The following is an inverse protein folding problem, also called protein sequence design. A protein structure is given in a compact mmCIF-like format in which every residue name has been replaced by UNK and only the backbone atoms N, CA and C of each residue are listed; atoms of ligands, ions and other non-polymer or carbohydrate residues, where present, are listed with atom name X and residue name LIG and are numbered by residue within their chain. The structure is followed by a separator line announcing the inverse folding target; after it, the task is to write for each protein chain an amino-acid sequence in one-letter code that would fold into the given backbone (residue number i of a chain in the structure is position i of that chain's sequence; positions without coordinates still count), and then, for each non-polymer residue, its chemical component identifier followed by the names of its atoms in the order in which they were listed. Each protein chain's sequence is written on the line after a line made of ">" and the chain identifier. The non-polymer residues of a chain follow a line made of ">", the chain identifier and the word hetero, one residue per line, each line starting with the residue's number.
data_IF_057505612867
#
_entry.id   IF_057505612867
#
_cell.length_a   1.000
_cell.length_b   1.000
_cell.length_c   1.000
_cell.angle_alpha   90.00
_cell.angle_beta   90.00
_cell.angle_gamma   90.00
#
_symmetry.space_group_name_H-M   'P 1'
#
loop_
_entity.id
_entity.type
_entity.pdbx_description
1 polymer ?
#
# COMPACT_ATOMS: atom_id res chain seq x y z
N UNK A 1 14.36 -23.86 16.07
CA UNK A 1 12.84 -23.99 15.80
C UNK A 1 12.82 -24.73 14.29
N UNK A 2 11.96 -25.66 14.68
CA UNK A 2 11.58 -26.52 12.94
C UNK A 2 10.75 -26.06 12.83
N UNK A 3 10.35 -25.50 11.08
CA UNK A 3 10.17 -24.78 10.40
C UNK A 3 7.64 -24.64 10.07
N UNK A 4 7.87 -23.49 10.67
CA UNK A 4 6.28 -23.51 10.79
C UNK A 4 5.64 -23.50 9.31
N UNK A 5 5.01 -24.66 8.99
CA UNK A 5 4.83 -24.81 7.58
C UNK A 5 3.88 -23.18 7.21
N UNK A 6 4.89 -22.81 6.22
CA UNK A 6 4.30 -21.82 5.25
C UNK A 6 3.00 -22.07 4.96
N UNK A 7 1.65 -21.36 5.56
CA UNK A 7 0.39 -21.16 5.48
C UNK A 7 0.07 -20.85 3.50
N UNK A 8 0.01 -21.49 2.83
CA UNK A 8 -0.42 -21.92 1.49
C UNK A 8 -0.80 -20.50 1.28
N UNK A 9 0.38 -19.51 0.03
CA UNK A 9 -0.13 -17.70 -0.65
C UNK A 9 -0.95 -18.35 -0.99
N UNK A 10 -1.52 -19.82 -1.56
CA UNK A 10 -2.36 -20.16 -2.36
C UNK A 10 -4.01 -20.30 -2.45
N UNK A 11 -4.60 -19.47 -1.45
CA UNK A 11 -6.26 -19.70 -1.17
C UNK A 11 -6.89 -18.59 -0.25
N UNK A 12 -7.73 -18.52 -1.44
CA UNK A 12 -8.78 -17.40 -1.91
C UNK A 12 -9.93 -17.86 -0.16
N UNK A 13 -9.51 -19.23 0.18
CA UNK A 13 -10.49 -19.73 1.07
C UNK A 13 -9.56 -19.25 2.53
N UNK A 14 -10.30 -18.75 3.76
CA UNK A 14 -9.96 -18.80 5.12
C UNK A 14 -9.89 -20.60 5.38
N UNK A 15 -8.64 -21.10 5.01
CA UNK A 15 -8.39 -22.56 5.60
C UNK A 15 -9.08 -23.09 6.87
N UNK A 16 -9.15 -22.03 8.02
CA UNK A 16 -9.17 -22.00 9.70
C UNK A 16 -7.65 -22.41 10.24
N UNK A 17 -6.68 -22.12 9.80
CA UNK A 17 -5.08 -22.69 10.00
C UNK A 17 -4.86 -21.45 11.18
N UNK A 18 -4.29 -22.18 12.29
CA UNK A 18 -3.78 -20.83 13.09
C UNK A 18 -3.14 -19.10 12.57
N UNK A 19 -3.79 -18.46 13.00
CA UNK A 19 -3.35 -17.79 12.81
C UNK A 19 -1.52 -16.92 13.45
N UNK A 20 -0.42 -16.73 12.32
CA UNK A 20 0.27 -16.03 12.44
C UNK A 20 0.17 -14.91 14.07
N UNK A 21 0.89 -15.57 14.61
CA UNK A 21 1.20 -14.39 15.72
C UNK A 21 2.23 -13.64 15.55
N UNK A 22 1.26 -11.84 15.52
CA UNK A 22 2.13 -10.95 15.00
C UNK A 22 1.64 -9.75 14.79
N UNK A 23 2.04 -9.26 14.36
CA UNK A 23 1.44 -7.38 13.99
C UNK A 23 2.21 -7.20 12.13
N UNK A 24 0.52 -6.50 11.22
CA UNK A 24 0.87 -6.77 9.94
C UNK A 24 0.59 -5.34 9.79
N UNK A 25 0.95 -4.67 9.11
CA UNK A 25 0.57 -3.13 8.56
C UNK A 25 0.41 -3.05 7.08
N UNK A 26 -0.95 -2.30 6.66
CA UNK A 26 -1.91 -2.31 5.48
C UNK A 26 -1.74 -0.56 4.95
N UNK A 27 -0.82 -0.86 3.68
CA UNK A 27 -0.88 0.28 3.20
C UNK A 27 -1.51 0.60 1.56
N UNK A 28 -2.66 1.68 1.78
CA UNK A 28 -3.10 1.51 0.43
C UNK A 28 -2.74 2.43 -0.72
N UNK A 29 -3.32 2.16 -1.61
CA UNK A 29 -3.08 2.88 -2.95
C UNK A 29 -4.06 4.51 -2.75
N UNK A 30 -3.57 5.13 -3.81
CA UNK A 30 -4.12 6.57 -4.04
C UNK A 30 -2.76 7.58 -4.38
N UNK A 31 -1.76 6.99 -5.62
CA UNK A 31 -0.55 7.98 -5.55
C UNK A 31 0.45 8.61 -4.93
N UNK A 32 0.66 9.85 -5.14
CA UNK A 32 1.44 10.69 -4.05
C UNK A 32 0.93 11.46 -2.93
N UNK A 33 -0.49 11.52 -2.78
CA UNK A 33 -0.78 11.86 -1.84
C UNK A 33 -1.03 10.78 -0.76
N UNK A 34 -1.34 9.47 -1.22
CA UNK A 34 -1.34 8.15 -0.38
C UNK A 34 0.62 7.70 -0.01
N UNK A 35 1.45 7.42 -1.17
CA UNK A 35 2.72 7.89 -0.31
C UNK A 35 3.20 9.00 0.81
N UNK A 36 2.36 9.94 0.66
CA UNK A 36 3.24 11.02 1.70
C UNK A 36 2.17 10.70 2.92
N UNK A 37 0.96 10.52 2.66
CA UNK A 37 0.42 10.22 4.07
C UNK A 37 1.02 9.21 4.69
N UNK A 38 1.32 8.00 3.94
CA UNK A 38 1.52 6.87 4.56
C UNK A 38 3.38 7.00 5.08
N UNK A 39 3.98 8.19 4.76
CA UNK A 39 5.23 8.71 5.16
C UNK A 39 5.62 8.85 6.40
N UNK A 40 4.13 9.92 6.79
CA UNK A 40 3.60 10.41 7.98
C UNK A 40 3.37 8.80 9.22
N UNK A 41 2.07 8.40 8.91
CA UNK A 41 1.90 7.30 9.80
C UNK A 41 3.50 5.94 9.99
N UNK A 42 4.29 6.00 9.15
CA UNK A 42 5.01 4.87 9.35
C UNK A 42 6.33 6.15 9.68
N UNK A 43 6.76 7.49 9.74
CA UNK A 43 7.19 8.14 10.89
C UNK A 43 7.00 7.92 12.51
N UNK A 44 5.52 8.06 12.29
CA UNK A 44 4.72 7.86 13.92
C UNK A 44 5.04 6.42 14.47
N UNK A 45 4.65 5.15 13.29
CA UNK A 45 5.22 3.86 13.74
C UNK A 45 6.46 3.78 14.35
N UNK A 46 7.43 4.09 13.24
CA UNK A 46 9.37 4.25 14.22
C UNK A 46 9.38 4.90 14.88
N UNK A 47 8.85 5.81 15.70
CA UNK A 47 8.68 6.75 16.66
C UNK A 47 8.09 6.12 18.16
N UNK A 48 7.12 5.51 17.58
CA UNK A 48 6.21 4.75 18.74
C UNK A 48 7.53 3.27 18.89
N UNK A 49 8.43 2.81 18.49
CA UNK A 49 8.59 1.81 18.46
C UNK A 49 8.00 0.63 17.92
N UNK A 50 6.79 1.14 16.74
CA UNK A 50 5.52 -0.27 16.36
C UNK A 50 6.18 -0.91 15.31
N UNK A 51 7.07 -0.06 14.57
CA UNK A 51 7.34 -0.41 13.14
C UNK A 51 8.32 -1.38 12.89
N UNK A 52 9.34 -2.30 14.17
CA UNK A 52 10.26 -2.94 13.95
C UNK A 52 9.52 -4.19 14.01
N UNK A 53 8.76 -4.39 15.10
CA UNK A 53 7.77 -5.59 15.25
C UNK A 53 6.90 -6.15 14.35
N UNK A 54 6.87 -5.56 12.88
CA UNK A 54 6.11 -5.93 12.42
C UNK A 54 6.56 -6.72 11.56
N UNK A 55 5.54 -7.92 11.24
CA UNK A 55 5.73 -9.46 10.71
C UNK A 55 5.81 -8.85 9.05
N UNK A 56 4.84 -8.16 8.45
CA UNK A 56 4.31 -8.39 7.22
C UNK A 56 3.57 -6.71 7.17
N UNK A 57 4.39 -6.04 5.94
CA UNK A 57 4.27 -4.96 5.32
C UNK A 57 3.27 -5.39 4.06
N UNK A 58 2.26 -5.05 3.81
CA UNK A 58 1.10 -5.45 2.49
C UNK A 58 0.63 -4.10 1.96
N UNK A 59 1.20 -3.73 0.80
CA UNK A 59 1.08 -1.94 0.18
C UNK A 59 0.26 -2.62 -1.38
N UNK A 60 0.08 -1.26 -1.95
CA UNK A 60 -0.76 -1.04 -2.70
C UNK A 60 -0.45 0.15 -3.64
N UNK A 61 0.03 0.52 -4.65
CA UNK A 61 0.12 1.99 -5.55
C UNK A 61 1.39 2.45 -4.84
N UNK A 62 0.55 3.90 -4.36
CA UNK A 62 1.37 4.52 -3.93
C UNK A 62 1.70 4.11 -2.26
N UNK A 63 1.46 3.38 -1.88
CA UNK A 63 1.35 2.45 -0.70
C UNK A 63 2.82 1.51 -0.98
N UNK A 64 3.02 1.08 -2.12
CA UNK A 64 3.71 0.40 -2.72
C UNK A 64 4.92 1.04 -2.92
N UNK A 65 4.95 2.53 -3.36
CA UNK A 65 6.17 3.20 -3.21
C UNK A 65 6.72 3.50 -1.76
N UNK A 66 6.03 3.66 -1.29
CA UNK A 66 6.63 4.10 0.07
C UNK A 66 7.12 2.69 0.66
N UNK A 67 6.22 1.47 0.84
CA UNK A 67 7.13 0.48 0.96
C UNK A 67 8.29 -0.25 0.91
N UNK A 68 7.98 0.10 -0.68
CA UNK A 68 9.47 -0.02 -1.31
C UNK A 68 10.83 0.14 -0.74
N UNK A 69 10.55 1.63 -0.51
CA UNK A 69 11.77 2.47 -0.15
C UNK A 69 11.92 2.49 1.26
N UNK A 70 11.17 2.12 2.09
CA UNK A 70 11.24 1.55 3.07
C UNK A 70 11.92 -0.22 3.72
N UNK A 71 11.75 -0.53 2.87
CA UNK A 71 12.10 -2.14 2.59
C UNK A 71 13.94 -2.11 2.65
N UNK A 72 14.03 -1.29 1.29
CA UNK A 72 15.60 -0.72 1.27
C UNK A 72 16.45 -0.15 2.42
N UNK A 73 15.21 0.66 3.15
CA UNK A 73 15.82 1.32 4.00
C UNK A 73 16.18 0.52 5.75
N UNK A 74 15.80 -0.87 5.58
CA UNK A 74 14.74 -1.23 6.88
C UNK A 74 16.42 -2.07 7.16
N UNK A 75 16.75 -2.67 7.06
CA UNK A 75 18.56 -3.00 7.82
C UNK A 75 19.60 -2.21 8.11
N UNK A 76 19.29 -0.61 7.64
CA UNK A 76 19.96 0.40 7.48
C UNK A 76 19.22 1.99 8.71
N UNK A 77 18.15 1.24 9.12
CA UNK A 77 17.56 1.56 10.24
C UNK A 77 17.88 1.34 11.57
N UNK A 78 18.33 2.47 12.35
CA UNK A 78 18.54 2.32 14.20
C UNK A 78 17.42 1.78 14.70
N UNK A 79 15.83 1.94 14.49
CA UNK A 79 14.99 2.14 15.09
C UNK A 79 15.45 2.54 16.34
N UNK A 80 16.08 3.25 16.50
CA UNK A 80 16.10 4.85 17.52
C UNK A 80 15.18 5.63 17.40
N UNK A 81 14.45 5.81 18.32
CA UNK A 81 12.95 6.99 17.93
C UNK A 81 14.09 8.36 18.29
N UNK A 82 15.14 9.05 18.78
CA UNK A 82 16.08 10.13 18.46
C UNK A 82 16.46 9.79 17.61
N UNK A 83 17.23 9.23 16.55
CA UNK A 83 17.55 9.23 15.39
C UNK A 83 16.87 9.72 14.22
N UNK A 84 17.84 10.59 13.50
CA UNK A 84 17.00 11.04 12.08
C UNK A 84 16.65 10.00 10.88
N UNK A 85 17.30 8.97 11.11
CA UNK A 85 17.94 8.13 10.37
C UNK A 85 16.26 7.71 9.19
N UNK A 86 15.27 7.67 9.85
CA UNK A 86 14.01 7.57 9.10
C UNK A 86 13.70 8.16 8.48
N UNK A 87 13.73 9.64 8.59
CA UNK A 87 13.66 11.30 7.81
C UNK A 87 14.42 11.45 6.69
N UNK A 88 15.81 10.51 7.04
CA UNK A 88 17.06 10.88 5.93
C UNK A 88 16.71 9.51 4.79
N UNK A 89 16.67 8.35 5.18
CA UNK A 89 16.68 6.93 4.45
C UNK A 89 15.31 6.94 4.04
N UNK A 90 14.18 7.06 4.63
CA UNK A 90 12.67 7.24 4.22
C UNK A 90 11.88 8.09 3.27
N UNK A 91 11.74 9.48 4.11
CA UNK A 91 11.01 10.63 4.15
C UNK A 91 11.46 11.15 3.07
N UNK A 92 12.96 11.44 3.33
CA UNK A 92 13.74 12.49 2.29
C UNK A 92 13.54 12.22 0.70
N UNK A 93 13.80 10.67 0.51
CA UNK A 93 14.01 10.38 -0.73
C UNK A 93 12.26 10.49 -1.78
N UNK A 94 11.47 9.78 -0.64
CA UNK A 94 9.73 9.96 -1.28
C UNK A 94 9.35 11.63 -1.51
N UNK A 95 10.16 12.18 -0.69
CA UNK A 95 9.80 13.87 -0.98
C UNK A 95 10.11 14.42 -2.00
N UNK A 96 11.15 14.19 -2.41
CA UNK A 96 12.08 14.06 -3.31
C UNK A 96 11.34 13.24 -4.52
N UNK A 97 11.14 12.76 -4.66
CA UNK A 97 10.26 11.91 -5.61
C UNK A 97 8.84 12.81 -5.63
N UNK A 98 8.12 13.18 -4.87
CA UNK A 98 6.80 13.72 -4.97
C UNK A 98 7.35 14.97 -5.97
N UNK A 99 8.42 15.58 -5.76
CA UNK A 99 8.16 17.17 -6.35
C UNK A 99 8.91 17.10 -8.12
N UNK A 100 8.39 15.87 -8.58
CA UNK A 100 8.59 15.61 -9.98
C UNK A 100 7.45 15.23 -10.12
N UNK A 101 7.16 15.43 -11.31
CA UNK A 101 5.68 14.40 -12.04
C UNK A 101 6.50 13.30 -12.80
N UNK A 102 5.90 12.50 -12.86
CA UNK A 102 6.14 11.29 -13.28
C UNK A 102 5.07 11.30 -14.91
N UNK A 103 5.96 11.67 -15.95
CA UNK A 103 4.86 12.32 -16.73
C UNK A 103 4.32 11.11 -17.63
N UNK A 104 3.14 10.90 -17.33
CA UNK A 104 2.05 10.19 -18.04
C UNK A 104 1.29 10.57 -19.10
N UNK A 105 1.31 12.17 -19.42
CA UNK A 105 0.43 12.48 -20.47
C UNK A 105 1.43 12.45 -22.44
N UNK A 106 2.72 12.31 -22.31
CA UNK A 106 3.94 12.16 -23.27
C UNK A 106 3.46 10.51 -23.35
N UNK A 107 3.17 9.63 -22.39
CA UNK A 107 2.80 8.30 -22.44
C UNK A 107 1.79 8.01 -24.00
N UNK A 108 0.44 8.77 -23.89
CA UNK A 108 -0.37 8.56 -24.80
C UNK A 108 -0.11 8.57 -26.40
N UNK A 109 1.14 10.16 -26.38
CA UNK A 109 1.73 10.37 -27.42
C UNK A 109 2.37 9.43 -27.95
N UNK A 110 2.27 8.00 -27.93
CA UNK A 110 3.71 7.17 -27.99
C UNK A 110 2.55 6.00 -28.99
N UNK A 111 2.15 6.75 -29.99
CA UNK A 111 1.30 5.28 -31.21
C UNK A 111 2.86 4.84 -32.10
N UNK A 112 4.12 5.51 -31.87
CA UNK A 112 5.08 4.83 -32.47
C UNK A 112 6.34 4.49 -31.44
N UNK A 113 6.29 4.44 -30.13
CA UNK A 113 6.71 3.84 -29.57
C UNK A 113 6.71 2.09 -28.92
N UNK A 114 7.79 1.39 -29.20
CA UNK A 114 7.68 0.24 -28.33
C UNK A 114 7.33 0.24 -26.51
N UNK A 115 7.46 0.82 -26.11
CA UNK A 115 7.63 0.91 -24.78
C UNK A 115 5.83 1.29 -24.07
N UNK A 116 5.56 0.41 -23.04
CA UNK A 116 4.38 0.53 -22.06
C UNK A 116 4.64 1.61 -21.28
N UNK A 117 3.06 2.31 -20.94
CA UNK A 117 3.35 2.98 -20.05
C UNK A 117 3.65 2.19 -18.50
N UNK A 118 3.28 1.43 -18.24
CA UNK A 118 4.10 0.96 -16.96
C UNK A 118 5.84 0.63 -16.61
N UNK A 119 6.36 0.66 -17.65
CA UNK A 119 7.56 0.16 -18.25
C UNK A 119 8.46 1.83 -18.21
N UNK A 120 7.59 2.76 -18.51
CA UNK A 120 8.48 4.16 -18.21
C UNK A 120 8.44 4.31 -17.15
N UNK A 121 6.97 3.72 -16.22
CA UNK A 121 6.96 4.29 -14.59
C UNK A 121 7.71 3.62 -13.84
N UNK A 122 8.11 2.02 -14.14
CA UNK A 122 9.29 1.21 -13.58
C UNK A 122 10.57 1.99 -13.99
N UNK A 123 10.95 2.35 -15.24
CA UNK A 123 12.18 2.97 -15.82
C UNK A 123 12.72 4.45 -14.74
N UNK A 124 11.00 5.14 -14.28
CA UNK A 124 11.46 6.51 -13.39
C UNK A 124 11.62 5.98 -11.83
N UNK A 125 10.51 5.07 -11.38
CA UNK A 125 11.13 4.25 -10.45
C UNK A 125 12.84 4.24 -9.97
N UNK A 126 12.74 3.00 -11.40
CA UNK A 126 14.24 2.52 -10.93
C UNK A 126 15.39 3.61 -10.88
N UNK A 127 15.72 4.99 -11.88
CA UNK A 127 16.29 5.92 -11.55
C UNK A 127 16.19 6.64 -10.66
N UNK A 128 14.81 6.82 -9.96
CA UNK A 128 14.65 7.73 -9.08
C UNK A 128 14.66 7.45 -7.65
N UNK A 129 14.56 5.98 -7.02
CA UNK A 129 14.19 5.54 -6.19
C UNK A 129 15.19 3.92 -5.51
N UNK A 130 15.16 3.21 -6.77
CA UNK A 130 15.11 1.74 -6.28
C UNK A 130 16.17 1.17 -7.08
N UNK A 131 17.28 2.04 -8.48
CA UNK A 131 18.30 1.78 -8.72
C UNK A 131 18.09 -0.08 -9.41
N UNK A 132 19.32 -0.59 -8.91
CA UNK A 132 19.04 -2.49 -9.51
C UNK A 132 18.47 -3.24 -8.92
N UNK A 133 18.03 -2.21 -7.48
CA UNK A 133 17.15 -3.34 -6.19
C UNK A 133 16.31 -4.31 -7.62
N UNK A 134 16.27 -5.43 -6.94
CA UNK A 134 15.64 -6.40 -7.20
C UNK A 134 14.15 -6.73 -5.97
N UNK A 135 13.30 -7.97 -5.94
CA UNK A 135 12.54 -8.20 -4.49
C UNK A 135 13.62 -8.93 -3.93
N UNK A 136 14.76 -9.49 -3.90
CA UNK A 136 15.99 -10.34 -3.20
C UNK A 136 16.64 -9.50 -2.14
N UNK A 137 16.72 -8.07 -2.97
CA UNK A 137 17.54 -6.98 -1.73
C UNK A 137 16.79 -6.73 -0.81
N UNK A 138 15.04 -7.18 -0.30
CA UNK A 138 14.24 -6.58 0.39
C UNK A 138 14.81 -7.58 1.99
N UNK A 139 14.37 -6.72 3.25
CA UNK A 139 14.84 -7.48 4.72
C UNK A 139 13.92 -8.91 4.16
N UNK A 140 14.53 -9.57 5.32
CA UNK A 140 14.27 -10.88 5.95
C UNK A 140 13.59 -10.75 7.10
N UNK A 141 14.14 -9.83 7.71
CA UNK A 141 13.40 -9.78 9.80
C UNK A 141 11.49 -9.62 9.19
N UNK A 142 11.22 -8.90 8.16
CA UNK A 142 9.65 -8.41 7.62
C UNK A 142 9.31 -8.69 6.49
N UNK A 143 8.61 -9.16 6.03
CA UNK A 143 8.11 -9.59 4.85
C UNK A 143 7.64 -8.21 4.13
N UNK A 144 7.65 -8.00 3.17
CA UNK A 144 6.65 -6.95 2.34
C UNK A 144 6.16 -7.31 1.33
N UNK A 145 5.18 -7.33 1.03
CA UNK A 145 4.26 -8.10 -0.16
C UNK A 145 3.68 -6.72 -0.50
N UNK A 146 4.09 -6.18 -2.34
CA UNK A 146 3.59 -5.45 -3.36
C UNK A 146 2.42 -6.02 -3.51
N UNK A 147 1.57 -5.53 -3.74
CA UNK A 147 0.26 -6.40 -4.71
C UNK A 147 -0.17 -5.85 -5.69
N UNK A 148 -0.68 -6.29 -6.94
CA UNK A 148 -1.07 -6.40 -8.11
C UNK A 148 -1.94 -7.06 -8.29
N UNK A 149 -3.30 -6.65 -9.71
CA UNK A 149 -3.81 -7.31 -9.66
C UNK A 149 -3.90 -8.05 -11.34
N UNK A 150 -3.96 -9.31 -11.31
CA UNK A 150 -3.67 -10.45 -12.61
C UNK A 150 -5.07 -9.86 -13.42
N UNK A 151 -4.89 -9.66 -14.32
CA UNK A 151 -6.26 -8.90 -15.21
C UNK A 151 -6.77 -10.32 -15.87
N UNK A 152 -5.64 -11.37 -16.08
CA UNK A 152 -6.07 -13.00 -16.53
C UNK A 152 -6.24 -13.67 -15.80
N UNK A 153 -6.84 -13.86 -14.65
CA UNK A 153 -6.76 -14.35 -13.66
C UNK A 153 -8.19 -13.85 -12.70
N UNK A 154 -8.15 -12.52 -12.69
CA UNK A 154 -9.10 -11.88 -11.85
C UNK A 154 -8.54 -11.97 -10.37
N UNK A 155 -7.73 -12.59 -10.30
CA UNK A 155 -6.60 -12.15 -9.04
C UNK A 155 -5.89 -11.60 -8.35
N UNK A 156 -5.17 -11.36 -6.87
CA UNK A 156 -4.33 -11.16 -6.97
C UNK A 156 -2.89 -11.64 -7.34
N UNK A 157 -1.96 -10.55 -7.74
CA UNK A 157 -0.50 -11.02 -8.37
C UNK A 157 0.27 -10.11 -6.51
N UNK A 158 1.03 -11.17 -5.86
CA UNK A 158 1.82 -10.72 -5.03
C UNK A 158 3.38 -10.82 -5.27
N UNK A 159 3.56 -9.80 -5.25
CA UNK A 159 5.09 -9.54 -5.53
C UNK A 159 6.02 -9.49 -4.11
N UNK A 160 6.87 -10.52 -3.53
CA UNK A 160 7.90 -10.75 -2.43
C UNK A 160 9.54 -11.20 -2.65
N UNK A 161 9.95 -11.04 -1.64
CA UNK A 161 10.77 -11.91 -1.51
C UNK A 161 11.29 -13.37 -1.93
N UNK A 162 10.56 -14.22 -0.81
CA UNK A 162 10.60 -15.72 -0.79
C UNK A 162 9.58 -15.88 -2.05
N UNK A 163 8.36 -15.26 -2.57
CA UNK A 163 7.82 -15.44 -3.99
C UNK A 163 7.55 -14.41 -4.80
N UNK A 164 6.76 -14.99 -5.90
CA UNK A 164 5.98 -14.07 -6.59
C UNK A 164 4.44 -15.42 -6.37
N UNK A 165 3.82 -14.54 -6.76
CA UNK A 165 2.39 -15.63 -6.83
C UNK A 165 0.95 -15.19 -7.09
N UNK A 166 0.15 -15.28 -7.97
CA UNK A 166 -1.02 -16.15 -7.98
C UNK A 166 -1.46 -17.09 -7.45
N UNK A 167 -2.64 -17.20 -6.91
CA UNK A 167 -3.33 -18.51 -6.10
C UNK A 167 -3.75 -19.46 -7.17
N UNK A 168 -4.43 -18.88 -8.49
CA UNK A 168 -4.94 -19.72 -9.52
C UNK A 168 -3.75 -20.48 -10.79
N UNK A 169 -2.43 -19.04 -10.35
CA UNK A 169 -1.75 -19.81 -11.31
C UNK A 169 -0.68 -20.70 -11.04
N UNK A 170 -0.43 -19.90 -10.26
CA UNK A 170 0.85 -20.59 -8.70
C UNK A 170 2.11 -20.02 -8.69
N UNK A 171 2.99 -20.03 -7.96
CA UNK A 171 4.28 -20.00 -7.42
C UNK A 171 5.70 -19.60 -8.32
N UNK A 172 5.81 -18.25 -8.26
CA UNK A 172 7.78 -18.93 -8.50
C UNK A 172 8.16 -18.49 -7.71
N UNK A 173 9.33 -19.36 -6.73
CA UNK A 173 9.66 -19.00 -5.40
C UNK A 173 11.19 -18.23 -5.78
N UNK A 174 11.39 -17.53 -4.77
CA UNK A 174 12.81 -16.44 -4.77
C UNK A 174 12.86 -15.63 -5.98
N UNK A 175 11.75 -14.79 -6.50
CA UNK A 175 11.85 -14.18 -7.83
C UNK A 175 13.09 -12.99 -7.75
N UNK A 176 13.95 -12.50 -8.46
CA UNK A 176 14.59 -11.89 -9.13
C UNK A 176 14.44 -10.50 -9.24
N UNK A 177 12.82 -10.24 -9.86
CA UNK A 177 12.17 -9.45 -10.71
C UNK A 177 12.85 -7.77 -10.10
N UNK A 178 12.82 -6.92 -10.69
CA UNK A 178 13.96 -5.45 -10.59
C UNK A 178 12.21 -5.01 -9.12
N UNK A 179 12.57 -4.36 -8.33
CA UNK A 179 11.66 -4.07 -7.31
C UNK A 179 11.10 -2.70 -7.99
N UNK A 180 11.22 -1.93 -8.74
CA UNK A 180 11.03 -0.82 -9.28
C UNK A 180 9.88 -1.18 -10.37
N UNK A 181 9.93 -2.41 -11.01
CA UNK A 181 8.62 -3.19 -11.69
C UNK A 181 7.86 -3.39 -10.91
N UNK A 182 7.49 -4.24 -10.17
CA UNK A 182 6.90 -4.74 -9.05
C UNK A 182 5.90 -3.59 -8.91
N UNK A 183 6.88 -2.36 -7.67
CA UNK A 183 6.15 -1.00 -7.72
C UNK A 183 5.21 -0.57 -8.88
N UNK A 184 5.66 -0.28 -9.84
CA UNK A 184 4.96 -0.27 -11.34
C UNK A 184 3.87 -0.90 -11.42
N UNK A 185 3.93 -2.28 -11.46
CA UNK A 185 3.00 -2.93 -11.85
C UNK A 185 1.74 -2.60 -10.43
N UNK A 186 2.36 -2.92 -9.44
CA UNK A 186 1.29 -2.35 -8.15
C UNK A 186 0.81 -0.82 -8.43
N UNK A 187 1.17 0.03 -9.35
CA UNK A 187 1.14 1.42 -9.47
C UNK A 187 0.34 2.10 -10.82
N UNK A 188 -0.21 0.34 -11.63
CA UNK A 188 -0.54 0.97 -13.24
C UNK A 188 -2.01 0.75 -13.12
N UNK A 189 -2.50 2.13 -12.55
CA UNK A 189 -3.94 2.47 -12.61
C UNK A 189 -4.69 2.55 -13.91
N UNK A 190 -5.93 1.98 -14.33
CA UNK A 190 -6.71 2.20 -15.62
C UNK A 190 -6.75 3.44 -15.92
N UNK A 191 -6.95 4.27 -17.24
CA UNK A 191 -6.42 3.39 -18.29
C UNK A 191 -5.38 3.56 -19.03
N UNK A 192 -4.61 4.56 -18.03
CA UNK A 192 -3.42 4.92 -19.03
C UNK A 192 -1.98 4.80 -18.69
N UNK A 193 -2.26 4.07 -17.24
CA UNK A 193 -0.86 3.12 -16.93
C UNK A 193 -0.95 1.57 -16.79
N UNK A 194 -2.05 0.82 -17.10
CA UNK A 194 -2.49 -0.42 -17.25
C UNK A 194 -2.59 -0.59 -18.90
N UNK A 195 -2.15 -1.93 -19.10
CA UNK A 195 -1.79 -2.88 -18.54
C UNK A 195 -0.13 -2.74 -18.52
N UNK A 196 0.64 -3.52 -17.07
CA UNK A 196 1.78 -3.61 -17.47
C UNK A 196 1.83 -5.53 -17.88
N UNK A 197 2.79 -5.70 -18.43
CA UNK A 197 3.06 -6.94 -18.97
C UNK A 197 4.37 -7.63 -17.99
N UNK A 198 4.44 -8.80 -17.44
CA UNK A 198 5.65 -9.38 -16.77
C UNK A 198 5.79 -10.57 -17.90
N UNK A 199 6.68 -11.00 -18.41
CA UNK A 199 7.43 -12.28 -19.05
C UNK A 199 7.52 -13.25 -18.12
N UNK A 200 7.17 -14.42 -18.14
CA UNK A 200 6.97 -15.47 -16.80
C UNK A 200 7.66 -16.41 -17.71
N UNK A 201 8.48 -17.25 -17.09
CA UNK A 201 9.65 -18.52 -17.23
C UNK A 201 8.27 -19.99 -16.70
N UNK A 202 7.81 -20.68 -17.53
CA UNK A 202 6.46 -21.73 -16.78
C UNK A 202 7.77 -22.62 -16.28
N UNK A 203 8.77 -22.92 -16.49
CA UNK A 203 9.65 -23.89 -15.69
C UNK A 203 10.26 -23.08 -14.65
N UNK A 204 9.92 -21.92 -13.98
CA UNK A 204 10.25 -21.25 -12.75
C UNK A 204 9.24 -21.40 -11.72
N UNK A 205 8.30 -22.16 -12.05
CA UNK A 205 6.48 -22.15 -11.20
C UNK A 205 6.90 -23.12 -10.24
N UNK A 206 6.87 -23.13 -9.09
CA UNK A 206 6.19 -24.70 -8.37
C UNK A 206 5.51 -25.66 -8.80
N UNK A 207 5.40 -26.47 -9.12
CA UNK A 207 3.78 -27.71 -9.74
C UNK A 207 3.17 -27.33 -8.10
N UNK A 208 1.58 -27.20 -8.42
CA UNK A 208 0.95 -26.66 -7.46
C UNK A 208 -0.53 -27.60 -8.15
N UNK A 209 -1.03 -28.68 -7.64
CA UNK A 209 -2.10 -29.29 -8.36
C UNK A 209 -3.24 -28.35 -8.00
N UNK A 210 -3.33 -27.80 -6.90
CA UNK A 210 -4.13 -26.83 -6.41
C UNK A 210 -4.41 -25.50 -7.90
N UNK A 211 -3.65 -24.85 -8.49
CA UNK A 211 -3.60 -23.82 -9.01
C UNK A 211 -4.52 -24.10 -10.25
N UNK A 212 -5.54 -23.73 -10.59
CA UNK A 212 -6.18 -24.00 -11.88
C UNK A 212 -5.88 -24.06 -12.81
N UNK A 213 -4.80 -22.42 -12.83
CA UNK A 213 -4.40 -21.69 -14.31
C UNK A 213 -2.97 -21.97 -14.24
N UNK A 214 -2.33 -22.92 -13.86
CA UNK A 214 -0.91 -23.19 -13.92
C UNK A 214 -0.68 -24.07 -15.44
N UNK A 215 -0.74 -22.95 -16.38
CA UNK A 215 -0.11 -23.78 -17.81
C UNK A 215 -0.41 -22.32 -18.73
N UNK A 216 -0.04 -22.79 -20.00
CA UNK A 216 -0.09 -21.98 -21.04
C UNK A 216 -1.62 -20.94 -21.15
N UNK A 217 -1.94 -19.49 -21.24
CA UNK A 217 -0.69 -18.65 -21.47
C UNK A 217 -0.30 -18.05 -19.96
N UNK A 218 -1.14 -18.29 -19.27
CA UNK A 218 -1.10 -17.95 -17.46
C UNK A 218 0.07 -17.69 -16.87
N UNK A 219 1.05 -18.62 -17.38
CA UNK A 219 2.66 -19.10 -17.13
C UNK A 219 3.61 -18.61 -17.73
N UNK A 220 3.10 -18.38 -19.10
CA UNK A 220 3.83 -17.35 -19.71
C UNK A 220 3.99 -15.82 -19.79
N UNK A 221 3.24 -15.58 -19.11
CA UNK A 221 2.88 -14.15 -19.14
C UNK A 221 1.04 -13.76 -17.76
N UNK A 222 2.19 -12.85 -17.43
CA UNK A 222 0.88 -11.79 -16.03
C UNK A 222 0.87 -10.49 -17.02
N UNK A 223 -0.59 -10.32 -17.35
CA UNK A 223 -1.36 -8.98 -17.23
C UNK A 223 -1.45 -8.33 -15.87
N UNK A 224 -0.70 -7.32 -15.47
CA UNK A 224 -1.19 -6.55 -14.31
C UNK A 224 -1.74 -5.36 -14.47
N UNK A 225 -2.84 -5.05 -13.30
CA UNK A 225 -2.82 -3.54 -13.20
C UNK A 225 -2.95 -3.36 -12.10
N UNK A 226 -3.24 -2.01 -11.68
CA UNK A 226 -2.65 -1.23 -10.29
C UNK A 226 -3.57 -2.46 -9.00
N UNK A 227 -2.85 -2.86 -7.62
CA UNK A 227 -4.00 -3.77 -7.00
C UNK A 227 -5.12 -3.40 -5.85
N UNK A 228 -4.96 -1.97 -6.44
CA UNK A 228 -6.07 -1.44 -5.93
C UNK A 228 -7.24 -1.81 -6.71
N UNK A 229 -7.19 -2.36 -7.90
CA UNK A 229 -8.35 -3.05 -8.50
C UNK A 229 -9.29 -4.32 -8.23
N UNK A 230 -8.39 -5.07 -7.33
CA UNK A 230 -8.73 -6.03 -6.30
C UNK A 230 -9.10 -5.74 -4.86
N UNK A 231 -7.86 -5.28 -4.18
CA UNK A 231 -8.07 -4.34 -2.76
C UNK A 231 -7.02 -3.62 -2.37
N UNK A 232 -7.75 -2.51 -2.60
CA UNK A 232 -7.13 -1.26 -2.34
C UNK A 232 -6.28 -1.12 -1.24
N UNK A 233 -7.08 -1.61 -0.16
CA UNK A 233 -6.10 -1.54 1.22
C UNK A 233 -4.94 -2.46 1.80
N UNK A 234 -5.25 -3.50 0.62
CA UNK A 234 -3.87 -4.62 1.05
C UNK A 234 -4.62 -5.12 2.06
N UNK A 235 -5.53 -5.41 2.40
CA UNK A 235 -5.85 -6.70 3.46
C UNK A 235 -5.79 -7.63 3.55
N UNK A 236 -6.13 -8.67 1.69
CA UNK A 236 -6.27 -9.61 1.74
C UNK A 236 -4.69 -11.01 2.42
N UNK A 237 -3.92 -10.32 2.04
CA UNK A 237 -2.58 -10.88 2.69
C UNK A 237 -2.53 -11.02 4.22
N UNK A 238 -3.08 -10.18 4.82
CA UNK A 238 -2.68 -9.61 6.40
C UNK A 238 -4.17 -10.23 6.89
N UNK A 239 -5.58 -9.79 6.68
CA UNK A 239 -6.67 -10.20 7.07
C UNK A 239 -6.68 -11.68 7.65
N UNK A 240 -6.36 -12.92 6.96
CA UNK A 240 -6.45 -14.34 6.91
C UNK A 240 -5.56 -14.60 7.54
N UNK A 241 -4.05 -13.79 7.91
CA UNK A 241 -2.69 -14.39 8.63
C UNK A 241 -2.25 -14.19 10.16
N UNK A 242 -2.71 -12.84 10.22
CA UNK A 242 -2.51 -11.78 11.30
C UNK A 242 -3.71 -11.48 12.35
N UNK A 243 -3.22 -11.78 13.63
CA UNK A 243 -4.16 -11.31 15.09
C UNK A 243 -4.24 -9.44 14.89
N UNK A 244 -3.23 -8.93 15.11
CA UNK A 244 -3.26 -7.79 15.35
C UNK A 244 -3.28 -7.02 14.02
N UNK A 245 -3.68 -6.14 13.34
CA UNK A 245 -3.97 -5.68 11.95
C UNK A 245 -3.83 -4.20 12.56
N UNK A 246 -2.46 -3.55 11.17
CA UNK A 246 -2.82 -2.19 11.42
C UNK A 246 -3.12 -1.43 9.92
N UNK A 247 -4.18 -0.67 9.67
CA UNK A 247 -4.34 -0.21 8.45
C UNK A 247 -3.98 1.26 7.86
N UNK A 248 -3.20 2.07 7.53
CA UNK A 248 -3.23 2.97 6.99
C UNK A 248 -3.76 3.22 5.69
N UNK A 249 -4.96 3.98 5.74
CA UNK A 249 -5.55 4.62 4.26
C UNK A 249 -5.29 5.84 3.62
N UNK A 250 -4.69 6.05 3.13
CA UNK A 250 -4.53 7.28 1.42
C UNK A 250 -5.71 7.62 0.94
N UNK A 251 -5.98 6.84 0.32
CA UNK A 251 -7.13 6.60 -0.77
C UNK A 251 -8.21 7.48 -0.79
N UNK A 252 -8.28 7.92 -1.46
CA UNK A 252 -9.37 9.28 -1.55
C UNK A 252 -10.90 8.23 -1.52
N UNK A 253 -11.84 9.52 -1.09
CA UNK A 253 -13.21 9.31 -1.47
C UNK A 253 -13.41 9.74 -2.63
N UNK A 254 -14.55 9.43 -3.27
CA UNK A 254 -15.38 9.69 -4.30
C UNK A 254 -15.79 10.74 -4.10
N UNK A 255 -15.74 11.72 -4.53
CA UNK A 255 -16.36 12.96 -4.42
C UNK A 255 -18.08 13.01 -5.46
N UNK A 256 -18.90 13.40 -4.76
CA UNK A 256 -20.45 14.29 -5.66
C UNK A 256 -19.92 14.56 -6.83
N UNK A 257 -20.78 14.25 -8.28
CA UNK A 257 -20.30 15.15 -9.51
C UNK A 257 -21.34 15.87 -9.67
N UNK A 258 -21.85 17.18 -9.99
CA UNK A 258 -22.88 17.65 -9.86
C UNK A 258 -23.85 17.44 -11.36
N UNK A 259 -22.63 17.26 -12.16
CA UNK A 259 -23.36 17.24 -13.69
C UNK A 259 -22.41 16.20 -14.26
N UNK A 260 -22.24 14.92 -13.98
CA UNK A 260 -21.53 13.38 -14.56
C UNK A 260 -21.59 13.59 -16.16
N UNK A 261 -20.93 13.53 -16.73
CA UNK A 261 -20.70 12.75 -18.32
C UNK A 261 -21.43 11.95 -18.74
N UNK A 262 -22.14 12.49 -19.69
CA UNK A 262 -23.49 11.36 -20.26
C UNK A 262 -22.66 10.40 -21.90
N UNK A 263 -21.33 11.28 -22.54
CA UNK A 263 -20.92 10.29 -23.22
C UNK A 263 -20.18 8.80 -22.77
N UNK A 264 -20.24 7.65 -22.95
CA UNK A 264 -19.97 6.17 -23.05
C UNK A 264 -18.58 6.74 -22.22
N UNK A 265 -17.48 7.11 -22.92
CA UNK A 265 -16.50 6.40 -22.00
C UNK A 265 -15.96 7.04 -20.50
N UNK A 266 -16.26 8.66 -20.64
CA UNK A 266 -16.23 9.16 -19.16
C UNK A 266 -17.55 8.35 -18.44
N UNK A 267 -18.52 8.31 -18.97
CA UNK A 267 -19.89 7.87 -18.01
C UNK A 267 -19.53 6.55 -17.60
N UNK A 268 -19.05 5.43 -18.29
CA UNK A 268 -18.33 4.04 -17.74
C UNK A 268 -17.05 4.68 -16.47
N UNK A 269 -15.73 5.50 -17.12
CA UNK A 269 -14.96 5.29 -15.43
C UNK A 269 -15.99 6.30 -14.77
N UNK A 270 -16.81 6.85 -14.57
CA UNK A 270 -17.52 7.13 -13.51
C UNK A 270 -18.42 6.42 -13.03
N UNK A 271 -18.92 5.45 -13.29
CA UNK A 271 -19.41 4.10 -12.98
C UNK A 271 -18.35 3.25 -12.33
N UNK A 272 -17.60 3.15 -13.28
CA UNK A 272 -16.17 2.15 -12.16
C UNK A 272 -15.86 2.75 -11.25
N UNK A 273 -15.49 4.08 -11.02
CA UNK A 273 -15.33 4.40 -9.95
C UNK A 273 -16.60 4.42 -8.64
N UNK A 274 -18.30 4.32 -9.12
CA UNK A 274 -19.00 3.95 -8.30
C UNK A 274 -18.86 2.74 -7.41
N UNK A 275 -18.70 1.48 -8.25
CA UNK A 275 -18.41 0.36 -8.13
C UNK A 275 -17.20 0.32 -6.80
N UNK A 276 -15.68 1.25 -7.27
CA UNK A 276 -14.34 0.90 -6.52
C UNK A 276 -14.96 1.14 -5.24
N UNK A 277 -15.50 2.89 -5.34
CA UNK A 277 -15.90 2.96 -3.91
C UNK A 277 -16.95 2.41 -2.81
N UNK A 278 -17.73 1.30 -3.47
CA UNK A 278 -18.60 0.46 -2.96
C UNK A 278 -17.31 -0.70 -2.56
N UNK A 279 -16.73 -0.79 -2.72
CA UNK A 279 -15.90 -2.09 -2.74
C UNK A 279 -15.16 -1.83 -1.47
N UNK A 280 -14.78 -0.71 -1.94
CA UNK A 280 -13.66 0.25 -0.65
C UNK A 280 -14.75 0.53 0.94
N UNK A 281 -15.54 0.52 0.46
CA UNK A 281 -16.41 0.98 1.79
C UNK A 281 -16.93 0.07 2.42
N UNK A 282 -17.32 -1.01 1.71
CA UNK A 282 -17.68 -2.53 2.26
C UNK A 282 -16.39 -3.10 2.95
N UNK A 283 -15.23 -3.11 2.22
CA UNK A 283 -14.17 -3.75 3.33
C UNK A 283 -13.67 -2.86 4.44
N UNK A 284 -13.83 -1.38 4.30
CA UNK A 284 -13.23 -0.77 5.34
C UNK A 284 -14.63 -0.90 6.76
N UNK A 285 -15.90 -0.83 6.34
CA UNK A 285 -16.45 -1.74 7.23
C UNK A 285 -16.28 -3.36 7.71
N UNK A 286 -15.98 -3.95 6.87
CA UNK A 286 -15.45 -5.11 7.52
C UNK A 286 -14.56 -5.17 8.25
N UNK A 287 -13.37 -4.50 7.95
CA UNK A 287 -12.11 -4.48 9.02
C UNK A 287 -12.65 -4.01 10.06
N UNK A 288 -13.35 -2.78 10.29
CA UNK A 288 -13.78 -1.70 11.44
C UNK A 288 -15.00 -3.11 12.23
N UNK A 289 -15.88 -3.60 11.60
CA UNK A 289 -16.27 -4.78 12.15
C UNK A 289 -15.50 -5.58 13.21
N UNK A 290 -14.73 -6.25 12.19
CA UNK A 290 -13.28 -6.98 12.83
C UNK A 290 -12.64 -6.27 13.99
N UNK A 291 -12.58 -5.12 14.25
CA UNK A 291 -12.31 -4.53 15.43
C UNK A 291 -12.73 -4.62 16.72
N UNK A 292 -14.10 -4.47 16.28
CA UNK A 292 -15.30 -4.41 16.92
C UNK A 292 -15.73 -5.62 17.53
N UNK A 293 -15.34 -6.62 16.51
CA UNK A 293 -15.87 -7.88 17.59
C UNK A 293 -15.40 -8.56 18.79
N UNK A 294 -16.15 -9.38 19.30
CA UNK A 294 -15.96 -9.99 20.70
C UNK A 294 -14.19 -10.98 20.46
N UNK A 295 -13.58 -10.86 21.68
CA UNK A 295 -12.42 -11.41 21.41
C UNK A 295 -12.62 -13.02 21.07
N UNK A 296 -13.13 -13.65 21.39
CA UNK A 296 -13.90 -15.14 20.83
C UNK A 296 -14.45 -15.29 19.70
N UNK A 297 -14.40 -13.94 18.70
CA UNK A 297 -14.99 -14.37 17.38
C UNK A 297 -14.04 -14.77 16.68
N UNK A 298 -14.19 -15.79 15.68
CA UNK A 298 -13.16 -15.90 14.11
C UNK A 298 -12.90 -14.41 13.70
N UNK A 299 -13.72 -13.70 13.41
CA UNK A 299 -13.48 -12.43 12.82
C UNK A 299 -12.91 -11.15 13.77
N UNK A 300 -12.74 -11.48 14.97
CA UNK A 300 -11.89 -10.73 15.61
C UNK A 300 -9.89 -10.04 15.43
N UNK A 301 -10.35 -8.83 15.32
CA UNK A 301 -8.72 -8.51 14.97
C UNK A 301 -8.02 -7.24 16.30
N UNK A 302 -7.07 -7.43 16.74
CA UNK A 302 -6.60 -6.98 17.69
C UNK A 302 -6.28 -5.74 16.44
N UNK A 303 -5.97 -4.19 16.82
CA UNK A 303 -5.60 -3.03 15.49
C UNK A 303 -6.34 -2.37 15.77
N UNK A 304 -6.45 -1.47 14.61
CA UNK A 304 -6.64 0.06 14.81
C UNK A 304 -6.71 0.22 13.06
N UNK A 305 -7.71 0.60 12.78
CA UNK A 305 -7.73 1.90 11.27
C UNK A 305 -7.58 3.22 11.61
N UNK A 306 -6.70 3.47 10.31
CA UNK A 306 -6.59 5.43 10.00
C UNK A 306 -6.80 5.51 8.83
N UNK A 307 -7.75 6.93 8.43
CA UNK A 307 -7.73 6.93 6.63
C UNK A 307 -7.38 8.46 6.50
N UNK A 308 -6.75 9.08 5.35
CA UNK A 308 -6.72 10.50 5.28
C UNK A 308 -8.68 11.16 5.29
N UNK A 309 -9.36 10.87 5.30
CA UNK A 309 -10.94 11.09 5.74
C UNK A 309 -11.11 10.65 6.69
N UNK A 310 -10.78 9.88 7.75
CA UNK A 310 -11.22 10.04 9.30
C UNK A 310 -10.89 11.31 9.81
N UNK A 311 -12.11 11.72 10.69
CA UNK A 311 -12.33 12.83 11.57
C UNK A 311 -11.26 12.56 12.52
N UNK A 312 -10.68 13.32 12.98
CA UNK A 312 -9.70 13.72 13.86
C UNK A 312 -10.13 13.54 15.30
N UNK A 313 -11.18 13.87 15.45
CA UNK A 313 -12.39 13.76 16.28
C UNK A 313 -12.85 12.97 16.82
N UNK A 314 -12.76 11.92 15.94
CA UNK A 314 -13.43 10.46 16.28
C UNK A 314 -12.60 10.04 17.14
N UNK A 315 -11.11 9.94 17.17
CA UNK A 315 -9.83 9.67 18.52
C UNK A 315 -10.00 10.89 19.58
N UNK A 316 -11.02 11.50 19.85
CA UNK A 316 -10.71 12.79 20.62
C UNK A 316 -11.37 12.14 22.32
N UNK A 317 -11.35 11.25 22.29
CA UNK A 317 -11.55 10.56 23.53
C UNK A 317 -9.98 10.20 24.12
N UNK A 318 -9.29 10.28 23.45
CA UNK A 318 -7.61 9.79 23.86
C UNK A 318 -6.76 10.97 23.70
N UNK A 319 -7.28 11.89 24.21
CA UNK A 319 -6.22 13.54 24.02
C UNK A 319 -5.70 13.94 22.81
N UNK A 320 -6.29 14.06 21.35
CA UNK A 320 -5.26 14.68 20.54
C UNK A 320 -4.62 15.58 20.88
N UNK A 321 -3.18 15.53 20.77
CA UNK A 321 -2.15 16.68 21.16
C UNK A 321 -1.79 17.80 20.02
N UNK A 322 -1.93 17.45 18.75
CA UNK A 322 -1.34 17.97 17.71
C UNK A 322 -2.89 18.77 17.05
N UNK A 323 -2.51 20.11 16.66
CA UNK A 323 -3.35 20.83 16.16
C UNK A 323 -3.84 20.33 14.56
N UNK A 324 -5.28 19.37 14.09
CA UNK A 324 -5.66 18.82 13.34
C UNK A 324 -6.80 19.68 13.31
N UNK A 325 -7.57 20.98 12.25
CA UNK A 325 -8.49 21.43 12.12
C UNK A 325 -8.89 20.70 11.15
N UNK A 326 -10.56 20.22 11.12
CA UNK A 326 -10.92 19.55 10.35
C UNK A 326 -11.29 20.11 8.72
N UNK A 327 -11.21 21.36 8.78
CA UNK A 327 -11.83 21.87 7.57
C UNK A 327 -10.35 21.68 6.45
N UNK A 328 -8.55 21.41 7.52
CA UNK A 328 -7.09 21.90 7.06
C UNK A 328 -7.30 20.27 6.49
N UNK A 329 -7.56 18.93 7.48
CA UNK A 329 -7.19 17.96 6.80
C UNK A 329 -8.53 17.75 6.16
N UNK A 330 -9.67 17.82 5.74
CA UNK A 330 -10.42 17.64 4.89
C UNK A 330 -9.70 18.45 3.56
N UNK A 331 -9.35 19.79 3.12
CA UNK A 331 -8.53 19.93 2.16
C UNK A 331 -7.21 18.92 1.97
N UNK A 332 -6.63 18.62 2.89
CA UNK A 332 -5.69 17.70 2.47
C UNK A 332 -6.02 16.03 1.81
N UNK A 333 -6.97 15.99 2.29
CA UNK A 333 -7.84 14.45 1.43
C UNK A 333 -8.49 14.77 0.52
N UNK A 334 -8.74 15.87 -0.24
CA UNK A 334 -9.16 16.39 -1.33
C UNK A 334 -8.01 16.34 -2.54
N UNK A 335 -6.60 16.47 -1.97
CA UNK A 335 -5.69 16.62 -3.20
C UNK A 335 -5.74 15.41 -3.82
N UNK A 336 -6.09 15.65 -5.07
CA UNK A 336 -6.05 14.73 -6.08
C UNK A 336 -5.21 13.81 -6.26
N UNK A 337 -5.52 12.57 -6.39
CA UNK A 337 -4.53 10.86 -6.75
C UNK A 337 -3.90 11.05 -8.25
N UNK A 338 -2.63 11.25 -8.22
CA UNK A 338 -1.36 11.40 -9.38
C UNK A 338 -0.02 11.30 -8.70
N UNK A 339 0.61 10.99 -9.76
CA UNK A 339 1.79 10.42 -9.56
C UNK A 339 2.41 12.28 -10.20
N UNK A 340 2.16 13.78 -9.77
CA UNK A 340 2.84 14.88 -10.37
C UNK A 340 3.02 15.58 -9.35
N UNK A 341 3.97 16.54 -9.47
CA UNK A 341 4.61 17.27 -8.55
C UNK A 341 3.92 18.04 -7.78
N UNK A 342 4.14 17.84 -6.22
CA UNK A 342 3.22 18.61 -5.23
C UNK A 342 4.57 19.79 -4.45
N UNK A 343 4.20 20.51 -4.56
CA UNK A 343 4.49 21.62 -3.88
C UNK A 343 5.12 21.42 -2.13
N UNK A 344 6.32 21.64 -1.96
CA UNK A 344 6.98 21.26 -0.93
C UNK A 344 6.28 21.46 0.87
N UNK A 345 5.36 22.13 1.03
CA UNK A 345 4.49 22.89 2.10
C UNK A 345 3.34 21.66 1.98
N UNK A 346 2.59 21.41 0.81
CA UNK A 346 1.81 20.25 0.67
C UNK A 346 2.24 18.80 0.76
N UNK A 347 3.89 18.59 0.50
CA UNK A 347 3.94 17.29 1.00
C UNK A 347 3.94 17.29 2.47
N UNK A 348 4.68 18.14 3.05
CA UNK A 348 5.17 18.31 4.55
C UNK A 348 3.04 18.42 5.05
N UNK A 349 2.65 18.77 4.84
CA UNK A 349 0.99 18.83 5.32
C UNK A 349 0.80 17.10 5.11
N UNK A 350 0.43 16.67 4.15
CA UNK A 350 0.18 15.70 4.14
C UNK A 350 1.46 14.69 5.07
N UNK A 351 2.32 14.77 5.58
CA UNK A 351 3.34 13.63 6.36
C UNK A 351 2.94 14.11 7.29
N UNK A 352 2.54 15.29 8.00
CA UNK A 352 2.09 15.87 9.34
C UNK A 352 0.27 15.48 9.53
N UNK A 353 -0.15 15.52 8.34
CA UNK A 353 -1.48 14.50 8.93
C UNK A 353 -1.26 13.34 8.79
N UNK A 354 -0.63 12.22 8.55
CA UNK A 354 -0.98 10.87 8.29
C UNK A 354 0.44 10.38 9.74
N UNK A 355 1.13 11.47 9.87
CA UNK A 355 1.55 11.13 11.24
C UNK A 355 0.43 11.38 12.71
N UNK A 356 -0.01 12.87 12.35
CA UNK A 356 -1.32 13.01 13.87
C UNK A 356 -2.27 11.96 13.86
N UNK A 357 -2.63 11.49 12.59
CA UNK A 357 -3.88 11.03 12.59
C UNK A 357 -3.35 8.87 12.95
N UNK A 358 -2.37 9.05 12.71
CA UNK A 358 -1.76 7.40 13.40
C UNK A 358 -1.10 7.70 14.40
N UNK A 359 -0.92 8.61 15.25
CA UNK A 359 -0.41 8.60 17.06
C UNK A 359 -2.02 8.74 17.57
N UNK A 360 -2.81 9.57 17.37
CA UNK A 360 -4.21 9.82 17.25
C UNK A 360 -4.99 7.96 18.35
N UNK A 361 -5.03 7.33 16.60
CA UNK A 361 -5.37 6.14 16.37
C UNK A 361 -4.24 5.03 17.01
N UNK A 362 -3.24 4.95 17.59
CA UNK A 362 -2.46 4.05 18.00
C UNK A 362 -2.57 4.10 19.65
N UNK A 363 -3.27 5.55 20.01
CA UNK A 363 -3.30 5.63 21.87
C UNK A 363 -4.51 5.81 22.37
N UNK A 364 -5.12 5.36 20.97
CA UNK A 364 -7.16 5.10 21.46
C UNK A 364 -7.32 3.74 21.54
N UNK A 365 -6.52 3.01 20.65
CA UNK A 365 -6.83 1.71 20.16
C UNK A 365 -5.59 0.27 20.44
N UNK A 366 -4.48 0.67 20.00
CA UNK A 366 -3.36 -0.63 20.27
C UNK A 366 -2.50 -0.29 21.48
N UNK A 367 -2.11 1.06 21.80
CA UNK A 367 -1.90 1.20 23.44
C UNK A 367 -2.21 2.56 24.23
N UNK A 368 -2.48 2.93 25.32
CA UNK A 368 -3.25 3.48 25.63
C UNK A 368 -2.66 4.19 26.68
N UNK A 369 -1.15 3.67 26.73
CA UNK A 369 -0.07 4.21 27.66
C UNK A 369 0.65 4.79 26.74
N UNK A 370 1.00 4.51 25.21
CA UNK A 370 1.90 4.53 24.41
C UNK A 370 2.33 6.37 24.29
N UNK A 371 3.61 6.58 24.54
CA UNK A 371 3.59 8.41 25.35
C UNK A 371 3.16 9.20 23.87
N UNK A 372 2.37 10.32 23.83
CA UNK A 372 2.46 11.25 23.15
C UNK A 372 3.64 11.57 21.79
N UNK A 373 2.89 12.16 20.53
CA UNK A 373 3.84 13.02 19.76
C UNK A 373 4.75 13.94 20.37
N UNK A 374 5.77 14.09 20.59
CA UNK A 374 6.10 15.53 20.77
C UNK A 374 5.49 17.04 19.94
N UNK A 375 5.67 16.74 18.40
CA UNK A 375 5.07 17.73 17.71
C UNK A 375 4.96 17.21 16.51
N UNK A 376 4.73 17.98 15.86
CA UNK A 376 4.58 17.24 14.00
C UNK A 376 6.15 17.34 13.38
N UNK A 377 6.16 16.45 12.72
CA UNK A 377 7.56 16.33 11.67
C UNK A 377 8.07 17.71 11.03
N UNK A 378 7.50 18.09 10.77
CA UNK A 378 7.11 19.79 9.70
C UNK A 378 6.28 20.28 10.92
N UNK A 379 7.18 20.95 11.96
CA UNK A 379 6.30 22.01 12.81
C UNK A 379 5.85 23.18 12.18
N UNK A 380 6.97 24.02 11.11
CA UNK A 380 6.25 25.39 10.75
C UNK A 380 5.13 25.07 9.83
N UNK A 381 4.95 23.61 8.89
CA UNK A 381 3.77 23.56 7.80
C UNK A 381 2.48 23.24 8.74
N UNK A 382 2.23 22.83 9.74
CA UNK A 382 1.13 21.99 10.24
C UNK A 382 0.73 21.19 9.63
N UNK A 383 -0.96 21.07 9.62
CA UNK A 383 -1.74 20.41 8.36
C UNK A 383 -2.19 21.45 7.40
#
# INVERSE_FOLDING_TARGET
>A
MPDAPAVSPTNDSDTGAPREQGSALCLSGGGYRAMLFHVGSLWRLYEAGRLKPLKRISSVSGGSITAGVLALAWDRLSFDPASDDFARLVAAPLRKLAGRTIDVGSVLGGVFGKESAGERVAAAYKEQLFGDATLQDLPDSARFVINATNIQSGALWRFSKPYMADYRVGQVPNPTVPLALAVAASSSFPPILSPLTLDLNPAAFTPDPRADLQRPPFTERAVLSDGGVYDNLGLETVWKNFSEVLISDGGAKIAAEEAPKHDWPRHAYRVLDVIDNQVRSLRKRAAIAGFQAAKDSPMHRDGTYWGIGTAYADYAAHDPRLACPAAATQRLAQVPTRLAAMPGATQEKLVNWGYAVTDAALRSWVDRDLRAAKGFPYPASGV
#
